data_IF_671276896990
#
_entry.id   IF_671276896990
#
_cell.length_a   1.000
_cell.length_b   1.000
_cell.length_c   1.000
_cell.angle_alpha   90.00
_cell.angle_beta   90.00
_cell.angle_gamma   90.00
#
_symmetry.space_group_name_H-M   'P 1'
#
loop_
_entity.id
_entity.type
_entity.pdbx_description
1 polymer ?
#
# COMPACT_ATOMS: atom_id res chain seq x y z
N UNK A 1 -23.21 -10.82 3.63
CA UNK A 1 -23.62 -10.32 2.85
C UNK A 1 -24.47 -11.58 1.14
N UNK A 2 -25.46 -11.56 1.40
CA UNK A 2 -25.82 -12.29 -0.21
C UNK A 2 -26.16 -11.56 -1.25
N UNK A 3 -25.58 -12.10 -2.41
CA UNK A 3 -25.63 -11.44 -3.56
C UNK A 3 -25.84 -12.22 -4.86
N UNK A 4 -26.79 -12.39 -5.83
CA UNK A 4 -27.10 -12.70 -6.89
C UNK A 4 -26.58 -12.59 -8.00
N UNK A 5 -26.18 -13.41 -8.89
CA UNK A 5 -24.97 -13.56 -9.80
C UNK A 5 -25.49 -11.87 -11.08
N UNK A 6 -26.58 -11.55 -11.01
CA UNK A 6 -27.47 -10.67 -11.85
C UNK A 6 -26.94 -9.41 -11.14
N UNK A 7 -26.69 -9.07 -9.78
CA UNK A 7 -26.60 -8.11 -9.04
C UNK A 7 -25.00 -7.38 -9.01
N UNK A 8 -24.42 -8.90 -9.42
CA UNK A 8 -22.71 -8.71 -9.46
C UNK A 8 -22.63 -8.44 -10.91
N UNK A 9 -23.43 -9.08 -11.70
CA UNK A 9 -22.73 -8.10 -13.40
C UNK A 9 -23.11 -6.65 -13.39
N UNK A 10 -24.25 -6.85 -13.07
CA UNK A 10 -24.74 -4.78 -12.91
C UNK A 10 -23.57 -4.14 -12.27
N UNK A 11 -23.33 -4.34 -10.79
CA UNK A 11 -22.26 -3.94 -10.16
C UNK A 11 -20.81 -3.56 -11.28
N UNK A 12 -20.52 -4.85 -11.92
CA UNK A 12 -19.20 -5.13 -12.58
C UNK A 12 -19.53 -4.38 -14.59
N UNK A 13 -20.47 -3.60 -14.60
CA UNK A 13 -20.65 -3.59 -16.24
C UNK A 13 -20.37 -4.85 -17.15
N UNK A 14 -20.68 -6.02 -16.26
CA UNK A 14 -21.03 -7.11 -17.25
C UNK A 14 -21.92 -7.46 -17.42
N UNK A 15 -22.10 -9.04 -18.01
CA UNK A 15 -22.95 -10.07 -18.62
C UNK A 15 -23.08 -11.58 -17.86
N UNK A 16 -24.32 -12.07 -17.64
CA UNK A 16 -24.58 -13.63 -16.72
C UNK A 16 -24.49 -14.31 -17.85
N UNK A 17 -23.86 -15.22 -17.88
CA UNK A 17 -24.04 -16.45 -18.83
C UNK A 17 -23.91 -17.83 -17.86
N UNK A 18 -25.55 -18.24 -18.23
CA UNK A 18 -25.88 -19.17 -16.87
C UNK A 18 -27.47 -18.78 -16.19
N UNK A 19 -27.11 -19.56 -14.86
CA UNK A 19 -28.79 -18.63 -14.15
C UNK A 19 -28.10 -17.59 -13.22
N UNK A 20 -29.08 -16.19 -13.55
CA UNK A 20 -29.14 -14.28 -12.94
C UNK A 20 -29.26 -14.99 -11.47
N UNK A 21 -30.04 -15.86 -11.22
CA UNK A 21 -30.58 -15.85 -9.48
C UNK A 21 -29.65 -16.87 -8.72
N UNK A 22 -28.52 -17.05 -9.18
CA UNK A 22 -27.77 -18.19 -7.97
C UNK A 22 -27.14 -17.12 -7.04
N UNK A 23 -27.50 -17.34 -5.70
CA UNK A 23 -27.04 -16.67 -4.67
C UNK A 23 -25.64 -16.61 -4.32
N UNK A 24 -24.65 -15.92 -3.75
CA UNK A 24 -23.32 -16.04 -3.22
C UNK A 24 -23.06 -15.58 -2.46
N UNK A 25 -22.53 -16.12 -0.78
CA UNK A 25 -22.11 -15.13 0.21
C UNK A 25 -21.20 -15.00 0.77
N UNK A 26 -20.39 -15.78 -0.18
CA UNK A 26 -18.48 -15.81 0.17
C UNK A 26 -17.52 -15.69 -1.37
N UNK A 27 -16.26 -15.58 -0.67
CA UNK A 27 -15.52 -15.67 -1.74
C UNK A 27 -14.44 -16.80 -1.41
N UNK A 28 -14.15 -17.57 -2.94
CA UNK A 28 -13.16 -18.61 -2.68
C UNK A 28 -12.01 -18.66 -3.97
N UNK A 29 -11.27 -18.71 -3.87
CA UNK A 29 -9.99 -19.22 -4.73
C UNK A 29 -10.24 -20.22 -5.77
N UNK A 30 -10.64 -20.39 -6.92
CA UNK A 30 -10.80 -21.20 -8.04
C UNK A 30 -10.36 -22.58 -7.71
N UNK A 31 -9.61 -22.88 -7.37
CA UNK A 31 -8.95 -24.28 -7.00
C UNK A 31 -9.52 -24.48 -5.69
N UNK A 32 -10.45 -23.72 -4.99
CA UNK A 32 -10.93 -24.39 -3.79
C UNK A 32 -12.34 -23.82 -3.92
N UNK A 33 -12.70 -23.87 -4.73
CA UNK A 33 -14.61 -23.11 -5.16
C UNK A 33 -15.34 -24.41 -4.03
N UNK A 34 -15.94 -23.51 -3.31
CA UNK A 34 -17.23 -24.38 -2.70
C UNK A 34 -18.75 -23.86 -2.86
N UNK A 35 -19.88 -24.63 -2.65
CA UNK A 35 -21.45 -23.86 -2.90
C UNK A 35 -21.46 -22.96 -2.36
N UNK A 36 -21.92 -21.52 -2.67
CA UNK A 36 -22.37 -20.36 -2.23
C UNK A 36 -21.40 -19.55 -2.80
N UNK A 37 -20.23 -19.61 -3.01
CA UNK A 37 -19.04 -19.00 -2.89
C UNK A 37 -18.90 -18.32 -4.61
N UNK A 38 -18.18 -17.15 -4.96
CA UNK A 38 -17.74 -16.55 -5.90
C UNK A 38 -16.14 -17.01 -6.26
N UNK A 39 -16.03 -16.99 -7.27
CA UNK A 39 -14.32 -17.08 -7.84
C UNK A 39 -14.22 -15.90 -8.74
N UNK A 40 -12.65 -16.42 -9.35
CA UNK A 40 -12.59 -15.81 -10.47
C UNK A 40 -11.64 -16.16 -11.47
N UNK A 41 -11.38 -15.99 -12.34
CA UNK A 41 -10.21 -16.77 -13.73
C UNK A 41 -9.56 -15.13 -14.17
N UNK A 42 -8.64 -15.04 -14.12
CA UNK A 42 -7.60 -13.88 -15.09
C UNK A 42 -6.53 -14.98 -15.66
N UNK A 43 -5.96 -15.75 -14.89
CA UNK A 43 -4.67 -16.70 -15.50
C UNK A 43 -4.75 -17.68 -15.69
N UNK A 44 -4.47 -17.80 -17.32
CA UNK A 44 -4.59 -18.68 -17.92
C UNK A 44 -3.95 -20.25 -17.42
N UNK A 45 -2.72 -20.22 -16.35
CA UNK A 45 -2.70 -21.11 -16.16
C UNK A 45 -3.29 -22.25 -14.61
N UNK A 46 -4.23 -21.46 -14.60
CA UNK A 46 -5.46 -21.32 -13.57
C UNK A 46 -6.94 -22.46 -14.53
N UNK A 47 -6.93 -21.97 -15.71
CA UNK A 47 -8.23 -22.79 -16.37
C UNK A 47 -8.48 -24.19 -16.10
N UNK A 48 -8.12 -25.26 -15.63
CA UNK A 48 -7.98 -26.31 -15.92
C UNK A 48 -9.00 -26.24 -14.67
N UNK A 49 -9.04 -25.46 -13.43
CA UNK A 49 -9.85 -25.05 -12.08
C UNK A 49 -11.05 -24.67 -12.31
N UNK A 50 -11.61 -24.11 -14.08
CA UNK A 50 -12.75 -23.35 -14.33
C UNK A 50 -13.73 -24.10 -14.14
N UNK A 51 -13.21 -25.61 -14.92
CA UNK A 51 -14.37 -26.52 -15.15
C UNK A 51 -14.08 -27.51 -13.18
N UNK A 52 -13.76 -27.50 -12.87
CA UNK A 52 -13.22 -28.40 -11.70
C UNK A 52 -14.31 -27.82 -10.24
N UNK A 53 -14.40 -26.76 -10.34
CA UNK A 53 -14.23 -25.45 -9.16
C UNK A 53 -16.10 -26.02 -9.12
N UNK A 54 -15.86 -25.93 -7.60
CA UNK A 54 -17.46 -26.20 -7.04
C UNK A 54 -18.06 -24.79 -6.78
N UNK A 55 -17.70 -23.66 -6.94
CA UNK A 55 -17.86 -21.98 -6.77
C UNK A 55 -19.43 -21.89 -7.45
N UNK A 56 -20.16 -21.59 -7.05
CA UNK A 56 -21.52 -21.32 -8.01
C UNK A 56 -21.50 -19.87 -8.63
N UNK A 57 -20.27 -19.23 -8.65
CA UNK A 57 -20.46 -18.09 -9.69
C UNK A 57 -18.74 -17.82 -10.12
N UNK A 58 -18.47 -17.61 -11.76
CA UNK A 58 -16.87 -17.42 -11.85
C UNK A 58 -17.09 -16.15 -12.35
N UNK A 59 -16.48 -14.80 -12.34
CA UNK A 59 -15.96 -13.61 -12.57
C UNK A 59 -15.04 -14.43 -14.14
N UNK A 60 -15.01 -13.90 -15.24
CA UNK A 60 -14.31 -14.33 -16.26
C UNK A 60 -14.04 -13.17 -17.27
N UNK A 61 -12.98 -13.43 -17.91
CA UNK A 61 -12.83 -12.53 -18.88
C UNK A 61 -14.01 -12.60 -20.22
N UNK A 62 -14.58 -11.48 -20.91
CA UNK A 62 -15.33 -11.37 -22.08
C UNK A 62 -14.63 -12.24 -23.43
N UNK A 63 -13.62 -12.32 -23.53
CA UNK A 63 -12.59 -12.94 -24.68
C UNK A 63 -12.51 -14.59 -24.15
N UNK A 64 -12.98 -15.68 -22.59
CA UNK A 64 -12.57 -16.28 -22.72
C UNK A 64 -13.70 -17.76 -23.00
N UNK A 65 -13.39 -18.06 -23.92
CA UNK A 65 -14.34 -19.41 -24.35
C UNK A 65 -13.74 -20.41 -23.43
N UNK A 66 -14.63 -21.25 -22.68
CA UNK A 66 -14.38 -22.13 -22.03
C UNK A 66 -14.59 -23.54 -23.16
N UNK A 67 -13.63 -24.86 -23.14
CA UNK A 67 -13.27 -25.60 -23.98
C UNK A 67 -14.43 -26.67 -23.70
N UNK A 68 -14.68 -26.53 -22.10
CA UNK A 68 -15.63 -28.05 -21.59
C UNK A 68 -16.20 -27.10 -21.07
N UNK A 69 -17.67 -27.80 -20.66
CA UNK A 69 -19.24 -27.41 -19.96
C UNK A 69 -18.25 -26.70 -18.59
N UNK A 70 -18.89 -25.31 -18.57
CA UNK A 70 -18.59 -25.37 -17.02
C UNK A 70 -19.70 -25.34 -16.25
N UNK A 71 -19.77 -25.56 -14.89
CA UNK A 71 -21.38 -25.97 -14.32
C UNK A 71 -21.55 -24.65 -13.32
N UNK A 72 -20.52 -23.37 -13.31
CA UNK A 72 -20.65 -22.59 -12.59
C UNK A 72 -21.67 -21.62 -13.35
N UNK A 73 -22.32 -20.64 -13.19
CA UNK A 73 -23.05 -19.73 -13.38
C UNK A 73 -21.40 -18.14 -13.76
N UNK A 74 -21.14 -18.56 -14.78
CA UNK A 74 -20.10 -16.78 -15.08
C UNK A 74 -20.89 -15.57 -15.29
N UNK A 75 -19.80 -14.54 -14.76
CA UNK A 75 -20.01 -12.94 -14.95
C UNK A 75 -18.74 -12.81 -16.08
N UNK A 76 -19.58 -12.62 -17.18
CA UNK A 76 -18.34 -12.05 -18.47
C UNK A 76 -18.46 -10.45 -18.16
N UNK A 77 -16.82 -10.46 -18.13
CA UNK A 77 -16.36 -8.75 -18.10
C UNK A 77 -15.24 -8.24 -18.40
N UNK A 78 -15.15 -6.99 -18.78
CA UNK A 78 -13.81 -6.85 -19.57
C UNK A 78 -12.61 -7.11 -18.91
N UNK A 79 -12.34 -6.81 -18.13
CA UNK A 79 -11.18 -7.09 -17.21
C UNK A 79 -11.27 -7.81 -16.07
N UNK A 80 -11.31 -9.63 -15.63
CA UNK A 80 -11.80 -9.98 -14.28
C UNK A 80 -11.10 -9.87 -13.67
N UNK A 81 -9.57 -9.39 -13.53
CA UNK A 81 -8.99 -9.16 -12.36
C UNK A 81 -9.18 -7.95 -11.61
N UNK A 82 -9.15 -6.60 -12.46
CA UNK A 82 -9.99 -4.84 -12.53
C UNK A 82 -11.49 -5.52 -11.36
N UNK A 83 -12.30 -6.29 -12.16
CA UNK A 83 -13.41 -6.61 -11.57
C UNK A 83 -13.77 -7.28 -10.17
N UNK A 84 -12.63 -8.12 -9.95
CA UNK A 84 -12.47 -8.17 -8.51
C UNK A 84 -12.43 -7.54 -7.29
N UNK A 85 -11.71 -6.68 -7.78
CA UNK A 85 -10.55 -5.78 -6.86
C UNK A 85 -12.17 -4.52 -6.87
N UNK A 86 -12.68 -4.29 -7.90
CA UNK A 86 -13.78 -3.46 -7.57
C UNK A 86 -14.95 -4.64 -6.87
N UNK A 87 -15.38 -5.55 -6.95
CA UNK A 87 -16.36 -6.04 -6.32
C UNK A 87 -15.93 -5.93 -4.62
N UNK A 88 -14.73 -6.40 -4.48
CA UNK A 88 -14.06 -6.32 -3.06
C UNK A 88 -14.34 -4.50 -2.38
N UNK A 89 -14.15 -3.97 -3.12
CA UNK A 89 -14.20 -2.51 -2.54
C UNK A 89 -15.49 -2.17 -2.46
N UNK A 90 -16.19 -2.69 -3.50
CA UNK A 90 -17.82 -2.25 -2.87
C UNK A 90 -18.27 -3.20 -2.08
N UNK A 91 -17.98 -3.84 -1.87
CA UNK A 91 -18.19 -5.32 -0.49
C UNK A 91 -17.44 -4.71 0.98
N UNK A 92 -16.55 -3.90 0.67
CA UNK A 92 -15.52 -3.68 1.74
C UNK A 92 -16.52 -2.29 2.51
N UNK A 93 -16.96 -1.19 1.33
CA UNK A 93 -17.40 -0.06 1.35
C UNK A 93 -19.03 -0.36 2.43
N UNK A 94 -19.54 -1.80 1.94
CA UNK A 94 -20.85 -1.43 2.24
C UNK A 94 -20.94 -2.17 3.81
N UNK A 95 -19.56 -2.47 4.31
CA UNK A 95 -19.51 -3.35 5.21
C UNK A 95 -18.79 -2.15 5.81
N UNK A 96 -18.36 -0.94 5.81
CA UNK A 96 -17.74 0.49 6.04
C UNK A 96 -18.68 0.98 7.13
N UNK A 97 -18.79 0.44 8.40
CA UNK A 97 -19.89 1.51 9.45
C UNK A 97 -19.55 2.77 9.92
N UNK A 98 -19.83 4.04 9.28
CA UNK A 98 -19.46 5.29 9.47
C UNK A 98 -20.43 6.06 10.83
N UNK A 99 -20.25 5.21 12.07
CA UNK A 99 -20.90 5.63 13.24
C UNK A 99 -19.67 6.68 13.76
N UNK A 100 -20.04 7.73 14.51
CA UNK A 100 -19.35 8.48 15.33
C UNK A 100 -19.24 7.24 16.53
N UNK A 101 -18.03 6.64 17.23
CA UNK A 101 -17.56 6.15 18.00
C UNK A 101 -16.37 7.00 19.11
N UNK A 102 -16.03 7.02 19.72
CA UNK A 102 -15.28 7.27 21.22
C UNK A 102 -15.22 6.47 22.03
N UNK A 103 -14.50 5.48 22.36
CA UNK A 103 -13.57 5.16 23.30
C UNK A 103 -13.76 5.49 24.39
N UNK A 104 -13.99 4.71 25.64
CA UNK A 104 -14.32 5.22 27.10
C UNK A 104 -12.93 5.65 27.69
N UNK A 105 -11.62 5.00 27.13
CA UNK A 105 -9.97 4.84 27.78
C UNK A 105 -9.78 5.92 26.65
N UNK A 106 -10.35 6.51 25.34
CA UNK A 106 -9.42 7.38 24.63
C UNK A 106 -9.16 8.82 24.93
N UNK A 107 -8.09 9.36 24.49
CA UNK A 107 -7.92 10.63 25.40
C UNK A 107 -7.76 12.00 24.06
N UNK A 108 -8.82 12.37 24.00
CA UNK A 108 -8.74 13.47 22.71
C UNK A 108 -8.99 15.10 23.44
N UNK A 109 -7.33 15.94 23.14
CA UNK A 109 -7.36 17.10 23.59
C UNK A 109 -8.28 17.83 23.41
N UNK A 110 -8.58 18.58 24.20
CA UNK A 110 -9.59 20.20 24.59
C UNK A 110 -9.56 20.59 23.12
N UNK A 111 -8.24 20.89 22.75
CA UNK A 111 -8.01 21.67 21.76
C UNK A 111 -8.20 21.16 20.32
N UNK A 112 -8.16 20.24 20.46
CA UNK A 112 -8.58 19.08 19.01
C UNK A 112 -9.58 19.50 18.58
N UNK A 113 -9.62 19.23 16.78
CA UNK A 113 -11.05 19.48 15.93
C UNK A 113 -11.08 18.22 15.40
N UNK A 114 -12.29 17.12 15.56
CA UNK A 114 -12.68 16.32 15.02
C UNK A 114 -13.63 16.17 14.06
N UNK A 115 -13.72 16.02 13.26
CA UNK A 115 -14.65 15.98 12.45
C UNK A 115 -16.15 15.14 12.31
N UNK A 116 -17.02 14.86 11.45
CA UNK A 116 -18.23 14.28 11.53
C UNK A 116 -17.55 12.99 11.08
N UNK A 117 -18.47 12.33 11.80
CA UNK A 117 -18.56 10.85 12.03
C UNK A 117 -16.85 9.48 12.14
N UNK A 118 -16.66 10.89 12.69
CA UNK A 118 -14.61 10.31 12.91
C UNK A 118 -14.96 9.06 14.65
N UNK A 119 -14.00 7.13 14.03
CA UNK A 119 -14.33 6.91 15.08
C UNK A 119 -12.61 6.79 15.64
N UNK A 120 -12.80 7.11 17.19
CA UNK A 120 -11.71 6.96 17.85
C UNK A 120 -12.06 5.24 18.92
N UNK A 121 -10.90 4.48 18.62
CA UNK A 121 -10.88 3.50 19.40
C UNK A 121 -10.21 3.50 20.83
N UNK A 122 -10.67 2.90 21.74
CA UNK A 122 -9.99 2.62 22.95
C UNK A 122 -8.19 2.91 23.23
N UNK A 123 -7.72 3.63 24.11
CA UNK A 123 -6.62 3.90 24.31
C UNK A 123 -6.13 4.93 23.21
N UNK A 124 -6.54 5.11 22.31
CA UNK A 124 -6.04 5.83 21.46
C UNK A 124 -5.76 7.78 21.88
N UNK A 125 -5.09 8.35 21.68
CA UNK A 125 -4.66 9.56 21.94
C UNK A 125 -4.65 10.76 20.28
N UNK A 126 -5.52 11.34 21.13
CA UNK A 126 -4.95 12.93 20.17
C UNK A 126 -4.83 14.18 20.81
N UNK A 127 -3.43 14.58 20.33
CA UNK A 127 -2.88 15.72 20.96
C UNK A 127 -3.65 16.77 20.36
N UNK A 128 -2.88 18.27 21.46
CA UNK A 128 -3.41 19.38 20.77
C UNK A 128 -3.05 19.49 20.04
N UNK A 129 -4.40 21.26 19.23
CA UNK A 129 -4.34 21.35 18.15
C UNK A 129 -4.42 20.82 16.80
N UNK A 130 -4.56 19.36 17.14
CA UNK A 130 -4.56 18.74 16.02
C UNK A 130 -6.06 18.46 15.51
N UNK A 131 -5.50 18.12 14.23
CA UNK A 131 -7.19 18.20 12.95
C UNK A 131 -7.31 16.94 12.49
N UNK A 132 -8.31 16.32 12.84
CA UNK A 132 -8.95 14.84 11.88
C UNK A 132 -10.08 15.04 11.49
N UNK A 133 -10.04 15.13 10.06
CA UNK A 133 -11.32 15.10 8.88
C UNK A 133 -12.25 14.44 9.27
N UNK A 134 -13.62 14.32 8.45
CA UNK A 134 -14.30 13.72 8.39
C UNK A 134 -14.49 12.02 8.05
N UNK A 135 -15.29 11.42 8.98
CA UNK A 135 -15.21 9.72 8.37
C UNK A 135 -14.14 9.49 8.38
N UNK A 136 -13.18 9.87 9.18
CA UNK A 136 -11.84 9.13 9.63
C UNK A 136 -11.99 8.18 10.56
N UNK A 137 -11.20 6.87 10.56
CA UNK A 137 -11.08 5.73 11.67
C UNK A 137 -9.36 6.10 12.35
N UNK A 138 -9.84 6.25 13.57
CA UNK A 138 -8.50 6.25 14.82
C UNK A 138 -8.81 4.69 15.47
N UNK A 139 -8.42 3.99 15.41
CA UNK A 139 -8.50 2.30 15.50
C UNK A 139 -7.02 2.64 17.60
N UNK A 140 -7.60 1.44 18.17
CA UNK A 140 -7.50 1.15 19.48
C UNK A 140 -5.40 1.73 19.53
N UNK A 141 -5.16 2.02 20.50
CA UNK A 141 -3.45 2.67 20.88
C UNK A 141 -2.96 3.59 19.68
N UNK A 142 -3.85 4.48 19.08
CA UNK A 142 -2.93 4.80 18.19
C UNK A 142 -2.73 6.17 18.76
N UNK A 143 -1.17 6.91 18.67
CA UNK A 143 -0.74 8.06 19.23
C UNK A 143 -1.04 8.99 18.08
N UNK A 144 -1.07 10.15 18.03
CA UNK A 144 -1.56 11.48 17.46
C UNK A 144 -0.59 12.47 18.29
N UNK A 145 0.33 13.05 17.65
CA UNK A 145 0.95 14.21 18.50
C UNK A 145 -0.02 15.42 18.55
N UNK A 146 0.90 16.76 19.02
CA UNK A 146 0.18 18.01 18.80
C UNK A 146 0.31 18.53 17.35
N UNK A 147 -0.57 19.18 16.95
CA UNK A 147 -0.61 20.01 15.86
C UNK A 147 -0.49 19.38 14.35
N UNK A 148 -0.46 17.82 14.62
CA UNK A 148 -1.21 17.01 13.36
C UNK A 148 -1.58 17.32 12.45
N UNK A 149 -2.37 17.06 11.30
CA UNK A 149 -3.45 17.60 10.42
C UNK A 149 -3.98 16.00 9.96
N UNK A 150 -4.59 15.40 9.63
CA UNK A 150 -5.11 14.26 9.01
C UNK A 150 -6.32 14.33 8.55
N UNK A 151 -6.50 14.06 7.05
CA UNK A 151 -7.92 14.57 6.66
C UNK A 151 -8.84 13.33 6.57
N UNK A 152 -9.78 13.27 5.54
CA UNK A 152 -10.78 12.45 5.79
C UNK A 152 -10.73 11.48 4.92
N UNK A 153 -11.89 10.26 5.35
CA UNK A 153 -11.70 9.05 4.94
C UNK A 153 -10.48 7.85 5.57
N UNK A 154 -10.08 8.53 6.36
CA UNK A 154 -8.55 7.72 6.57
C UNK A 154 -8.67 6.63 7.29
N UNK A 155 -7.95 5.65 7.39
CA UNK A 155 -7.81 4.81 8.15
C UNK A 155 -6.74 4.63 9.02
N UNK A 156 -6.50 4.37 10.81
CA UNK A 156 -5.30 4.59 11.21
C UNK A 156 -5.64 3.12 11.66
N UNK A 157 -4.71 2.32 11.65
CA UNK A 157 -5.26 0.99 12.10
C UNK A 157 -4.24 1.08 13.60
N UNK A 158 -4.46 -0.53 14.33
CA UNK A 158 -3.88 -0.22 15.86
C UNK A 158 -2.72 -0.24 16.15
N UNK A 159 -2.09 0.93 16.98
CA UNK A 159 -0.90 0.85 17.42
C UNK A 159 0.00 2.23 16.28
N UNK A 160 -0.54 2.54 15.47
CA UNK A 160 0.18 3.81 14.63
C UNK A 160 0.74 4.93 15.51
N UNK A 161 1.96 4.94 15.36
CA UNK A 161 2.47 6.34 16.09
C UNK A 161 2.28 7.65 14.82
N UNK A 162 1.95 8.89 14.93
CA UNK A 162 2.04 10.01 14.38
C UNK A 162 2.60 10.99 15.30
N UNK A 163 3.65 11.57 15.05
CA UNK A 163 4.79 12.44 15.98
C UNK A 163 4.06 14.09 15.44
N UNK A 164 4.65 14.81 16.14
CA UNK A 164 3.91 16.39 16.46
C UNK A 164 4.13 16.84 14.86
N UNK A 165 3.08 17.32 14.51
CA UNK A 165 3.53 18.75 13.10
C UNK A 165 2.98 17.92 11.86
N UNK A 166 2.92 16.68 12.41
CA UNK A 166 2.99 15.64 10.82
C UNK A 166 1.93 15.70 9.81
N UNK A 167 1.86 16.18 8.60
CA UNK A 167 0.38 15.99 7.83
C UNK A 167 -0.31 14.69 6.75
N UNK A 168 -1.39 14.25 6.86
CA UNK A 168 -1.53 13.55 6.53
C UNK A 168 -2.89 13.78 5.75
N UNK A 169 -3.19 13.40 4.79
CA UNK A 169 -4.18 13.27 3.61
C UNK A 169 -5.08 12.88 3.30
N UNK A 170 -6.13 13.05 2.40
CA UNK A 170 -7.66 12.38 2.41
C UNK A 170 -7.29 10.60 1.99
N UNK A 171 -7.88 9.68 2.37
CA UNK A 171 -8.12 7.90 2.33
C UNK A 171 -7.01 7.57 2.27
N UNK A 172 -6.04 7.91 3.26
CA UNK A 172 -5.17 7.40 3.46
C UNK A 172 -4.94 6.03 4.45
N UNK A 173 -4.09 4.98 4.50
CA UNK A 173 -4.44 4.07 4.99
C UNK A 173 -2.97 3.67 5.98
N UNK A 174 -2.77 3.44 6.77
CA UNK A 174 -1.66 3.52 7.87
C UNK A 174 -1.63 1.89 8.45
N UNK A 175 -1.34 1.13 8.63
CA UNK A 175 -1.47 -0.47 8.83
C UNK A 175 -0.75 -0.44 10.24
N UNK A 176 -0.85 -1.39 11.12
CA UNK A 176 -0.33 -1.39 12.31
C UNK A 176 0.77 -1.36 12.53
N UNK A 177 0.94 -0.52 13.62
CA UNK A 177 2.51 -0.15 14.47
C UNK A 177 3.19 0.64 13.48
N UNK A 178 2.84 1.16 12.24
CA UNK A 178 3.92 2.03 11.33
C UNK A 178 3.84 3.54 11.97
N UNK A 179 4.86 3.99 11.87
CA UNK A 179 5.75 4.86 12.21
C UNK A 179 5.71 6.47 11.67
N UNK A 180 5.47 7.02 11.52
CA UNK A 180 5.59 8.58 11.41
C UNK A 180 6.08 9.86 11.65
N UNK A 181 7.04 10.53 11.07
CA UNK A 181 7.23 11.05 11.86
C UNK A 181 8.55 11.30 13.26
N UNK A 182 8.95 9.71 13.14
CA UNK A 182 10.25 9.72 14.31
C UNK A 182 11.82 10.40 13.79
N UNK A 183 12.17 10.32 14.95
CA UNK A 183 13.69 11.16 14.53
C UNK A 183 14.85 10.12 13.06
N UNK A 184 14.68 10.99 11.90
CA UNK A 184 16.14 10.30 11.66
C UNK A 184 16.82 9.79 11.61
N UNK A 185 17.94 9.10 11.14
CA UNK A 185 19.52 8.70 11.53
C UNK A 185 20.25 9.92 10.79
N UNK A 186 20.51 11.21 12.12
CA UNK A 186 21.09 12.23 11.99
C UNK A 186 22.48 12.01 13.11
N UNK A 187 23.41 11.85 12.50
CA UNK A 187 24.69 12.04 13.80
C UNK A 187 25.74 12.71 12.97
N UNK A 188 26.60 13.43 14.24
CA UNK A 188 27.96 14.15 13.57
C UNK A 188 28.80 13.58 14.39
N UNK A 189 30.24 12.92 13.68
CA UNK A 189 31.52 12.59 14.21
C UNK A 189 32.00 13.82 15.24
N UNK A 190 32.37 13.55 16.40
CA UNK A 190 32.75 14.13 17.58
C UNK A 190 35.03 13.71 17.40
N UNK A 191 35.77 14.69 17.69
CA UNK A 191 37.03 14.64 17.55
C UNK A 191 37.20 13.25 18.98
N UNK A 192 36.42 13.28 19.86
CA UNK A 192 37.00 11.81 20.63
C UNK A 192 36.70 10.50 19.70
N UNK A 193 35.87 10.53 18.71
CA UNK A 193 35.34 8.99 18.03
C UNK A 193 34.26 9.19 18.49
N UNK A 194 33.03 10.02 19.34
CA UNK A 194 32.01 9.22 19.68
C UNK A 194 31.34 10.50 18.90
N UNK A 195 29.63 9.96 18.94
CA UNK A 195 28.31 10.30 18.01
C UNK A 195 27.31 11.72 18.69
N UNK A 196 27.69 12.67 18.13
CA UNK A 196 26.68 13.96 18.60
C UNK A 196 25.55 13.78 17.56
N UNK A 197 23.96 13.55 18.40
CA UNK A 197 22.71 13.64 17.72
C UNK A 197 22.61 14.85 17.54
N UNK A 198 22.19 15.07 15.69
CA UNK A 198 21.53 16.21 15.13
C UNK A 198 19.84 15.84 15.40
N UNK A 199 19.23 17.35 15.77
CA UNK A 199 17.98 17.41 16.40
C UNK A 199 17.44 17.06 14.81
N UNK A 200 16.40 16.43 14.75
CA UNK A 200 15.29 16.88 13.13
C UNK A 200 14.06 17.74 13.82
N UNK A 201 13.67 18.90 13.35
CA UNK A 201 12.91 19.79 13.11
C UNK A 201 11.72 19.82 12.49
N UNK A 202 12.48 19.38 11.67
CA UNK A 202 11.26 19.18 10.61
C UNK A 202 9.60 18.35 10.91
N UNK A 203 9.10 17.62 9.45
CA UNK A 203 7.62 16.90 9.66
C UNK A 203 8.17 15.70 9.01
N UNK A 204 6.72 15.04 7.86
CA UNK A 204 6.24 14.37 7.65
C UNK A 204 4.99 14.72 6.81
N UNK A 205 5.02 14.89 5.11
CA UNK A 205 3.89 15.24 4.70
C UNK A 205 3.64 13.77 3.90
N UNK A 206 2.79 13.14 3.96
CA UNK A 206 1.86 12.08 3.27
C UNK A 206 0.38 12.65 2.42
N UNK A 207 0.59 12.66 1.28
CA UNK A 207 -0.31 13.33 0.35
C UNK A 207 -1.76 12.09 0.27
N UNK A 208 -2.60 12.45 -0.63
CA UNK A 208 -3.92 11.60 -0.81
C UNK A 208 -3.58 10.46 -1.39
N UNK A 209 -4.43 9.52 -0.97
CA UNK A 209 -4.51 7.94 -1.31
C UNK A 209 -3.35 7.14 -1.45
N UNK A 210 -2.31 7.35 -0.01
CA UNK A 210 -1.41 6.63 -0.18
C UNK A 210 -1.68 5.21 1.07
N UNK A 211 -1.04 4.52 1.00
CA UNK A 211 -1.17 3.33 1.83
C UNK A 211 0.35 3.05 2.15
N UNK A 212 0.54 2.67 4.10
CA UNK A 212 1.74 2.94 4.67
C UNK A 212 1.65 1.15 4.80
N UNK A 213 2.41 0.63 4.57
CA UNK A 213 2.50 -1.06 5.07
C UNK A 213 2.62 -1.16 7.03
N UNK A 214 2.53 -1.89 7.48
CA UNK A 214 2.37 -2.79 8.97
C UNK A 214 4.35 -2.45 9.03
N UNK A 215 4.47 -1.89 10.44
CA UNK A 215 5.87 -1.39 11.21
C UNK A 215 6.84 -0.68 10.28
N UNK A 216 6.44 0.07 9.20
CA UNK A 216 7.30 0.88 8.59
C UNK A 216 7.09 1.52 8.93
N UNK A 217 8.35 2.61 8.82
CA UNK A 217 8.99 3.96 9.06
C UNK A 217 9.24 5.22 8.49
N UNK A 218 9.12 6.22 8.22
CA UNK A 218 8.89 7.08 7.90
C UNK A 218 9.53 7.93 8.76
N UNK A 219 10.39 8.63 8.39
CA UNK A 219 11.48 9.76 9.37
C UNK A 219 11.05 11.08 8.88
N UNK A 220 10.98 11.61 10.24
CA UNK A 220 10.66 13.46 9.82
C UNK A 220 11.92 13.98 9.35
N UNK A 221 12.10 14.94 8.22
CA UNK A 221 13.13 15.69 7.64
C UNK A 221 13.91 16.46 8.71
N UNK A 222 15.52 16.55 8.76
CA UNK A 222 16.02 17.47 9.45
C UNK A 222 15.50 19.21 9.35
N UNK A 223 15.24 19.38 8.42
CA UNK A 223 14.25 20.71 7.88
C UNK A 223 13.74 21.00 7.17
N UNK A 224 12.51 21.20 7.09
CA UNK A 224 11.54 21.17 6.12
C UNK A 224 10.87 19.78 6.35
N UNK A 225 10.33 18.65 5.05
CA UNK A 225 9.52 17.91 5.24
C UNK A 225 10.30 16.69 4.49
N UNK A 226 9.58 15.15 4.80
CA UNK A 226 9.76 14.08 4.30
C UNK A 226 8.41 13.77 3.71
N UNK A 227 8.67 13.60 2.37
CA UNK A 227 7.34 13.74 1.56
C UNK A 227 6.86 12.55 1.20
N UNK A 228 5.66 11.84 0.86
CA UNK A 228 5.19 10.57 0.14
C UNK A 228 4.02 11.28 -0.88
N UNK A 229 4.52 11.03 -1.76
CA UNK A 229 3.28 12.06 -2.51
C UNK A 229 1.99 11.11 -2.76
N UNK A 230 0.82 11.47 -3.69
CA UNK A 230 -0.08 11.58 -4.26
C UNK A 230 -0.31 9.70 -4.95
N UNK A 231 -0.99 8.74 -4.08
CA UNK A 231 -1.09 7.18 -4.75
C UNK A 231 -0.26 6.46 -3.91
N UNK A 232 1.08 6.55 -3.75
CA UNK A 232 1.89 5.50 -3.29
C UNK A 232 1.63 5.11 -2.18
N UNK A 233 2.45 3.17 -2.58
CA UNK A 233 1.95 2.19 -1.47
C UNK A 233 3.03 1.49 -1.29
N UNK A 234 3.40 1.66 0.08
CA UNK A 234 4.52 1.36 0.95
C UNK A 234 3.76 0.16 1.69
N UNK A 235 5.22 -1.16 1.48
CA UNK A 235 4.42 -2.49 1.97
C UNK A 235 4.97 -2.57 2.92
N UNK A 236 5.16 -3.49 4.23
CA UNK A 236 5.47 -3.77 5.39
C UNK A 236 7.09 -3.89 5.79
N UNK A 237 7.21 -3.45 6.63
CA UNK A 237 8.68 -3.32 7.31
C UNK A 237 10.02 -2.86 6.31
N UNK A 238 9.33 -1.37 5.58
CA UNK A 238 9.92 -0.49 4.98
C UNK A 238 10.27 0.56 5.70
N UNK A 239 11.75 1.24 5.19
CA UNK A 239 12.36 2.35 6.06
C UNK A 239 12.41 3.51 4.62
N UNK A 240 11.95 4.72 5.28
CA UNK A 240 11.70 5.89 4.29
C UNK A 240 12.88 6.87 5.53
N UNK A 241 13.94 7.21 5.10
CA UNK A 241 14.44 8.13 5.96
C UNK A 241 14.11 9.74 5.96
N UNK A 242 15.01 10.25 6.58
CA UNK A 242 14.62 11.92 6.21
C UNK A 242 14.84 11.99 5.03
N UNK A 243 14.01 13.31 4.83
CA UNK A 243 14.57 14.11 3.78
C UNK A 243 14.42 13.65 2.50
N UNK A 244 13.56 12.22 2.57
CA UNK A 244 13.55 11.81 0.81
C UNK A 244 11.57 12.04 0.57
N UNK A 245 12.13 11.96 -0.90
CA UNK A 245 10.51 12.27 -1.30
C UNK A 245 10.58 11.08 -2.05
N UNK A 246 9.22 10.88 -2.36
CA UNK A 246 8.87 9.62 -3.04
C UNK A 246 7.41 9.94 -4.15
N UNK A 247 7.91 9.92 -5.02
CA UNK A 247 7.24 10.35 -6.49
C UNK A 247 5.95 9.63 -6.48
N UNK A 248 4.89 10.54 -7.20
CA UNK A 248 3.59 9.69 -7.06
C UNK A 248 3.45 8.28 -7.94
N UNK A 249 2.17 7.91 -7.39
CA UNK A 249 1.76 6.19 -7.63
C UNK A 249 2.76 5.37 -7.70
N UNK A 250 4.77 5.67 -6.90
CA UNK A 250 5.46 4.63 -6.55
C UNK A 250 4.90 3.76 -5.89
N UNK A 251 5.56 2.61 -5.88
CA UNK A 251 4.87 1.65 -5.23
C UNK A 251 6.49 0.84 -4.35
N UNK A 252 6.09 0.20 -3.54
CA UNK A 252 7.56 -0.56 -2.90
C UNK A 252 6.70 -1.57 -1.72
N UNK A 253 7.82 -2.71 -2.67
CA UNK A 253 7.38 -3.57 -1.47
C UNK A 253 8.27 -4.26 -0.05
N UNK A 254 7.79 -5.25 0.66
CA UNK A 254 8.43 -5.00 2.06
C UNK A 254 9.76 -5.23 1.72
N UNK A 255 10.30 -4.49 2.88
CA UNK A 255 11.74 -4.28 3.72
C UNK A 255 12.85 -3.76 3.25
N UNK A 256 11.66 -2.95 1.65
CA UNK A 256 12.95 -1.90 1.17
C UNK A 256 13.02 -0.29 2.01
N UNK A 257 14.44 -0.43 2.34
CA UNK A 257 15.16 0.65 2.59
C UNK A 257 15.63 2.05 1.87
N UNK A 258 15.14 3.57 1.92
CA UNK A 258 15.51 4.35 1.11
C UNK A 258 16.54 5.39 2.31
N UNK A 259 17.51 5.29 2.01
CA UNK A 259 18.81 6.29 2.68
C UNK A 259 18.79 7.78 2.76
N UNK A 260 18.45 8.72 3.50
CA UNK A 260 18.37 10.26 3.58
C UNK A 260 18.75 11.15 2.42
N UNK A 261 17.96 11.97 2.21
CA UNK A 261 17.62 13.11 1.14
C UNK A 261 17.66 12.84 -0.24
N UNK A 262 17.07 11.38 -0.44
CA UNK A 262 17.12 10.85 -2.19
C UNK A 262 15.61 11.63 -2.62
N UNK A 263 15.59 11.19 -3.81
CA UNK A 263 14.33 11.55 -4.32
C UNK A 263 14.18 10.30 -5.21
N UNK A 264 12.96 9.68 -5.36
CA UNK A 264 12.53 8.66 -6.01
C UNK A 264 10.98 9.28 -7.03
N UNK A 265 11.31 9.08 -8.52
CA UNK A 265 10.30 9.60 -9.35
C UNK A 265 9.43 9.25 -9.30
N UNK A 266 7.85 9.36 -10.23
CA UNK A 266 6.55 8.76 -10.33
C UNK A 266 6.61 7.56 -10.84
N UNK A 267 5.36 6.53 -10.49
CA UNK A 267 5.22 5.28 -11.30
C UNK A 267 6.36 4.41 -11.34
N UNK A 268 7.26 4.43 -10.24
CA UNK A 268 7.94 3.27 -9.78
C UNK A 268 7.72 1.94 -8.96
N UNK A 269 8.42 1.12 -9.83
CA UNK A 269 8.13 -0.40 -9.16
C UNK A 269 9.39 -0.64 -8.28
N UNK A 270 9.33 -0.58 -6.92
CA UNK A 270 10.50 -1.20 -6.13
C UNK A 270 10.07 -2.48 -5.32
N UNK A 271 11.36 -3.59 -6.30
CA UNK A 271 10.56 -4.93 -5.30
C UNK A 271 11.59 -5.10 -4.24
N UNK A 272 11.39 -5.65 -3.46
CA UNK A 272 11.20 -6.61 -2.01
C UNK A 272 12.95 -6.52 -1.29
N UNK A 273 13.13 -6.12 -0.27
CA UNK A 273 14.67 -6.05 0.33
C UNK A 273 15.41 -5.35 -0.67
N UNK A 274 14.91 -4.11 -1.15
CA UNK A 274 15.92 -3.59 -2.42
C UNK A 274 16.62 -2.23 -1.16
N UNK A 275 17.73 -1.74 -1.16
CA UNK A 275 18.61 -0.35 -0.94
C UNK A 275 18.52 0.21 -1.64
N UNK A 276 18.45 1.18 -1.28
CA UNK A 276 18.77 2.80 -1.94
C UNK A 276 19.53 3.61 -1.13
N UNK A 277 21.03 3.93 -1.41
CA UNK A 277 21.43 4.99 -0.98
C UNK A 277 21.24 6.30 -1.13
N UNK A 278 21.99 6.98 -0.15
CA UNK A 278 21.32 8.61 0.52
C UNK A 278 21.71 9.70 -1.05
N UNK A 279 21.32 10.63 -1.13
CA UNK A 279 21.28 11.83 -2.11
C UNK A 279 20.88 11.42 -3.37
N UNK A 280 20.65 10.39 -3.24
CA UNK A 280 20.46 9.92 -4.91
C UNK A 280 19.16 10.54 -5.83
N UNK A 281 18.95 10.32 -6.95
CA UNK A 281 17.59 10.41 -7.60
C UNK A 281 17.32 9.77 -8.79
N UNK A 282 16.10 9.04 -8.47
CA UNK A 282 15.79 7.89 -9.47
C UNK A 282 14.49 8.34 -9.86
N UNK A 283 14.95 8.51 -11.20
CA UNK A 283 14.15 9.04 -12.67
C UNK A 283 12.55 7.80 -12.41
N UNK A 284 11.76 8.92 -13.17
CA UNK A 284 10.54 8.37 -13.25
C UNK A 284 10.19 6.64 -13.92
N UNK A 285 9.27 5.86 -13.82
CA UNK A 285 9.49 4.89 -14.30
C UNK A 285 10.23 3.73 -14.24
N UNK A 286 10.96 3.78 -13.31
CA UNK A 286 12.25 2.79 -12.65
C UNK A 286 11.70 1.69 -12.39
N UNK A 287 12.33 0.91 -12.53
CA UNK A 287 11.98 -0.76 -11.54
C UNK A 287 13.01 -0.80 -11.54
N UNK A 288 13.25 -1.76 -9.91
CA UNK A 288 14.43 -2.28 -9.40
C UNK A 288 13.65 -3.30 -8.72
N UNK A 289 14.91 -4.39 -9.23
CA UNK A 289 14.58 -5.80 -8.98
C UNK A 289 14.82 -6.14 -7.86
N UNK A 290 14.56 -7.22 -6.70
CA UNK A 290 14.34 -7.70 -5.34
C UNK A 290 16.03 -7.73 -4.58
N UNK A 291 16.10 -7.27 -3.99
CA UNK A 291 17.67 -7.47 -3.75
C UNK A 291 18.85 -6.66 -3.73
N UNK A 292 18.11 -5.33 -4.73
CA UNK A 292 19.47 -4.55 -5.42
C UNK A 292 19.61 -3.93 -4.71
N UNK A 293 20.79 -3.14 -4.79
CA UNK A 293 21.94 -2.09 -4.41
C UNK A 293 22.20 -1.37 -5.00
N UNK A 294 21.40 0.03 -5.20
CA UNK A 294 21.04 0.88 -5.66
C UNK A 294 22.35 2.31 -4.84
N UNK A 295 23.52 2.47 -5.66
CA UNK A 295 24.82 3.32 -5.33
C UNK A 295 24.90 4.24 -6.04
N UNK A 296 24.06 4.60 -7.49
CA UNK A 296 23.94 5.57 -8.51
C UNK A 296 22.88 6.26 -8.73
N UNK A 297 23.22 7.32 -9.23
CA UNK A 297 21.68 8.46 -9.54
C UNK A 297 20.98 7.45 -10.80
N UNK A 298 19.89 7.01 -10.95
CA UNK A 298 19.12 6.57 -12.59
C UNK A 298 18.52 7.96 -12.67
N UNK A 299 19.37 7.91 -13.85
CA UNK A 299 18.80 9.25 -14.93
C UNK A 299 18.03 9.01 -16.09
N UNK A 300 17.78 7.89 -16.42
CA UNK A 300 17.02 7.24 -17.85
C UNK A 300 15.60 7.29 -17.08
N UNK A 301 14.45 7.70 -17.94
CA UNK A 301 13.45 7.12 -17.07
C UNK A 301 13.15 5.77 -17.98
N UNK A 302 12.39 4.79 -17.15
CA UNK A 302 11.78 3.46 -17.32
C UNK A 302 12.65 2.50 -17.64
N UNK A 303 13.96 3.09 -16.58
CA UNK A 303 15.25 1.98 -16.58
C UNK A 303 14.53 0.82 -15.78
N UNK A 304 15.41 -0.40 -16.03
CA UNK A 304 15.46 -1.38 -15.22
C UNK A 304 16.49 -1.94 -14.73
N UNK A 305 16.79 -1.93 -13.23
CA UNK A 305 18.01 -2.39 -12.31
C UNK A 305 17.77 -3.78 -11.31
N UNK A 306 19.29 -4.33 -11.64
CA UNK A 306 18.64 -5.32 -10.52
C UNK A 306 20.35 -5.68 -10.31
N UNK A 307 20.28 -6.19 -9.50
CA UNK A 307 21.45 -7.21 -8.34
C UNK A 307 22.44 -5.95 -7.19
N UNK A 308 23.49 -6.14 -6.50
CA UNK A 308 24.21 -5.70 -5.88
C UNK A 308 25.67 -5.61 -5.90
N UNK A 309 26.00 -4.09 -6.58
CA UNK A 309 25.44 -3.01 -6.79
C UNK A 309 24.21 -2.94 -7.94
N UNK A 310 23.53 -2.62 -8.19
CA UNK A 310 22.44 -2.76 -8.95
C UNK A 310 22.64 -1.81 -10.28
N UNK A 311 22.49 -2.17 -11.51
CA UNK A 311 22.86 -1.93 -12.54
C UNK A 311 21.67 -2.38 -14.03
N UNK A 312 21.99 -1.53 -15.38
CA UNK A 312 20.79 -2.03 -16.16
C UNK A 312 20.60 -3.47 -15.94
N UNK A 313 19.63 -3.98 -16.17
CA UNK A 313 19.00 -5.43 -16.93
C UNK A 313 19.73 -6.42 -17.44
N UNK A 314 20.02 -5.28 -18.90
CA UNK A 314 20.70 -6.37 -19.57
C UNK A 314 22.28 -6.60 -19.60
N UNK A 315 23.06 -5.54 -19.05
CA UNK A 315 24.32 -5.73 -18.41
C UNK A 315 24.53 -6.85 -17.81
N UNK A 316 23.69 -6.57 -16.61
CA UNK A 316 23.37 -7.56 -15.34
C UNK A 316 23.25 -8.87 -16.05
N UNK A 317 22.49 -9.34 -16.76
CA UNK A 317 22.18 -10.63 -17.84
C UNK A 317 23.73 -10.81 -18.51
N UNK A 318 24.00 -10.23 -19.16
CA UNK A 318 25.08 -10.53 -20.11
C UNK A 318 26.10 -10.70 -18.90
N UNK A 319 26.57 -9.82 -17.71
CA UNK A 319 27.54 -10.35 -17.09
C UNK A 319 27.52 -11.27 -15.71
N UNK A 320 26.34 -11.67 -15.82
CA UNK A 320 25.65 -12.83 -15.02
C UNK A 320 25.82 -14.23 -15.61
N UNK A 321 25.95 -14.49 -17.19
CA UNK A 321 25.48 -15.06 -18.18
C UNK A 321 27.43 -15.55 -18.78
N UNK A 322 28.34 -14.72 -18.38
CA UNK A 322 29.75 -14.54 -18.48
C UNK A 322 30.16 -16.14 -17.02
N UNK A 323 29.68 -15.10 -15.46
CA UNK A 323 30.39 -15.47 -14.39
C UNK A 323 29.54 -17.24 -14.38
N UNK A 324 28.45 -17.45 -14.96
CA UNK A 324 28.01 -18.90 -14.66
C UNK A 324 28.83 -19.56 -15.81
N UNK A 325 29.22 -19.19 -16.61
CA UNK A 325 30.37 -19.83 -17.84
C UNK A 325 31.80 -20.15 -17.27
N UNK A 326 32.34 -19.11 -16.56
CA UNK A 326 33.30 -19.40 -15.78
C UNK A 326 33.65 -20.22 -14.78
N UNK A 327 32.67 -20.22 -14.06
CA UNK A 327 32.72 -21.23 -13.06
C UNK A 327 32.20 -22.89 -13.67
N UNK A 328 32.64 -23.14 -14.67
CA UNK A 328 32.19 -24.76 -15.61
C UNK A 328 33.56 -24.52 -16.31
#
# INVERSE_FOLDING_TARGET
>A
MEFKAKEIAEILGGTVDGNPEVKVTSFARIESGRPGAISFFANPKYEQYVYTSKADVIIVNKSFEPKEPVQATMVRVDDAYAAVAALLDYVTAKKRSYKRYRGCHSKVRWSAKVGKKVYVGDFAYVGKHSQIGDYTKIYEHVYIGDDVKIGSHCIIYPGVRIYPGCVIGNNVILHANAVIGADGFGFAPLEDGTWKKIEHTGNVIIEDDVEIGANTCVDKSQMGSTIVRQGVKIDNLCQIAHNVEVGRNTVMAAQTGVAGSTKIGEHCIIAGQVGIAGHLTIANNTTIGAQAGVLGKVRKEGEVLMGSPAFNLNDYMRSYAIFKRAGK
#
